data_IF_005573954297
#
_entry.id   IF_005573954297
#
_cell.length_a   1.000
_cell.length_b   1.000
_cell.length_c   1.000
_cell.angle_alpha   90.00
_cell.angle_beta   90.00
_cell.angle_gamma   90.00
#
_symmetry.space_group_name_H-M   'P 1'
#
loop_
_entity.id
_entity.type
_entity.pdbx_description
1 polymer ?
#
# COMPACT_ATOMS: atom_id res chain seq x y z
N UNK A 1 4.20 32.41 -45.84
CA UNK A 1 5.24 32.08 -44.53
C UNK A 1 4.63 31.40 -43.08
N UNK A 2 3.71 32.52 -42.51
CA UNK A 2 3.29 31.96 -40.97
C UNK A 2 2.75 30.62 -41.46
N UNK A 3 1.66 30.29 -42.12
CA UNK A 3 1.12 28.78 -42.25
C UNK A 3 2.43 27.32 -41.84
N UNK A 4 3.28 28.01 -42.20
CA UNK A 4 4.44 26.41 -42.49
C UNK A 4 5.24 26.75 -41.01
N UNK A 5 5.11 27.62 -40.26
CA UNK A 5 5.54 28.06 -39.11
C UNK A 5 4.77 27.56 -38.03
N UNK A 6 3.38 28.15 -38.37
CA UNK A 6 2.54 27.22 -36.93
C UNK A 6 2.47 25.85 -36.89
N UNK A 7 2.53 25.15 -38.50
CA UNK A 7 2.35 23.61 -38.42
C UNK A 7 3.84 23.11 -37.73
N UNK A 8 4.75 23.73 -37.70
CA UNK A 8 6.36 23.00 -37.45
C UNK A 8 5.80 23.22 -35.72
N UNK A 9 5.40 24.27 -35.13
CA UNK A 9 5.22 24.58 -33.42
C UNK A 9 4.22 23.37 -33.21
N UNK A 10 2.63 22.97 -33.68
CA UNK A 10 1.82 22.40 -33.62
C UNK A 10 2.93 20.51 -33.69
N UNK A 11 3.35 20.35 -34.29
CA UNK A 11 4.42 18.98 -34.37
C UNK A 11 5.60 18.88 -33.28
N UNK A 12 5.67 19.95 -33.21
CA UNK A 12 6.96 19.83 -31.97
C UNK A 12 6.21 19.78 -30.35
N UNK A 13 4.88 20.27 -30.47
CA UNK A 13 4.15 20.36 -29.23
C UNK A 13 3.77 18.30 -29.01
N UNK A 14 3.53 18.01 -30.26
CA UNK A 14 2.63 16.63 -30.51
C UNK A 14 3.41 15.67 -29.81
N UNK A 15 5.10 15.93 -30.23
CA UNK A 15 6.24 14.67 -30.17
C UNK A 15 6.79 14.71 -29.00
N UNK A 16 6.25 15.82 -28.15
CA UNK A 16 7.09 15.96 -26.80
C UNK A 16 6.05 16.06 -25.58
N UNK A 17 4.44 15.50 -26.19
CA UNK A 17 3.64 15.24 -25.01
C UNK A 17 3.95 13.97 -24.05
N UNK A 18 4.51 13.11 -24.45
CA UNK A 18 4.30 11.85 -23.72
C UNK A 18 5.26 11.27 -22.77
N UNK A 19 5.65 11.67 -21.99
CA UNK A 19 6.37 10.56 -20.45
C UNK A 19 6.74 11.24 -19.60
N UNK A 20 5.41 11.95 -19.03
CA UNK A 20 5.34 12.10 -17.17
C UNK A 20 4.64 11.11 -16.96
N UNK A 21 5.94 10.45 -16.61
CA UNK A 21 5.16 9.07 -15.68
C UNK A 21 5.32 9.62 -14.40
N UNK A 22 3.90 9.76 -13.48
CA UNK A 22 4.31 10.40 -12.22
C UNK A 22 5.26 9.23 -11.39
N UNK A 23 6.18 9.23 -10.91
CA UNK A 23 6.76 8.17 -10.45
C UNK A 23 6.32 7.90 -8.56
N UNK A 24 5.13 7.39 -9.05
CA UNK A 24 4.69 7.03 -7.99
C UNK A 24 5.64 5.25 -7.86
N UNK A 25 6.10 5.52 -7.11
CA UNK A 25 7.42 3.96 -6.82
C UNK A 25 5.84 3.19 -6.63
N UNK A 26 6.24 1.82 -7.65
CA UNK A 26 5.70 0.52 -7.18
C UNK A 26 5.40 0.01 -6.14
N UNK A 27 4.56 -0.07 -5.26
CA UNK A 27 5.11 -1.16 -3.90
C UNK A 27 5.29 -2.93 -4.16
N UNK A 28 6.14 -3.15 -3.31
CA UNK A 28 7.03 -4.38 -3.54
C UNK A 28 7.91 -4.59 -5.08
N UNK A 29 7.90 -3.33 -5.40
CA UNK A 29 9.21 -3.12 -6.59
C UNK A 29 10.59 -2.68 -6.38
N UNK A 30 11.33 -3.60 -6.72
CA UNK A 30 12.86 -2.69 -6.20
C UNK A 30 13.18 -1.58 -7.05
N UNK A 31 13.22 -0.10 -6.40
CA UNK A 31 13.72 0.90 -6.75
C UNK A 31 14.81 0.94 -6.94
N UNK A 32 14.69 2.38 -7.80
CA UNK A 32 16.68 3.04 -8.18
C UNK A 32 17.83 3.11 -6.65
N UNK A 33 17.12 3.32 -5.52
CA UNK A 33 17.74 2.81 -4.31
C UNK A 33 17.77 1.78 -3.60
N UNK A 34 17.57 0.45 -4.30
CA UNK A 34 17.87 -0.78 -4.15
C UNK A 34 16.98 -1.01 -3.06
N UNK A 35 15.59 -0.49 -2.78
CA UNK A 35 14.85 -0.82 -1.80
C UNK A 35 13.19 -0.99 -2.52
N UNK A 36 12.89 -1.75 -2.19
CA UNK A 36 11.35 -2.15 -2.62
C UNK A 36 10.49 -2.05 -1.43
N UNK A 37 9.93 -0.77 -0.86
CA UNK A 37 8.76 -0.46 -0.26
C UNK A 37 7.59 -1.70 0.12
N UNK A 38 6.98 -1.96 0.85
CA UNK A 38 6.10 -2.94 1.32
C UNK A 38 5.01 -1.90 1.08
N UNK A 39 5.14 -0.95 2.35
CA UNK A 39 4.00 -0.39 2.90
C UNK A 39 4.73 1.22 3.68
N UNK A 40 3.69 1.79 3.56
CA UNK A 40 4.43 3.46 4.33
C UNK A 40 5.91 3.02 5.27
N UNK A 41 5.96 2.39 6.11
CA UNK A 41 6.99 2.55 6.66
C UNK A 41 8.04 1.00 6.70
N UNK A 42 7.75 -0.02 5.95
CA UNK A 42 8.06 -1.34 5.89
C UNK A 42 8.96 -1.42 4.18
N UNK A 43 10.05 -2.16 4.21
CA UNK A 43 10.53 -2.64 3.26
C UNK A 43 11.58 -3.60 2.80
N UNK A 44 11.74 -4.09 1.87
CA UNK A 44 12.97 -5.51 1.79
C UNK A 44 14.33 -4.36 0.76
N UNK A 45 14.90 -5.06 0.95
CA UNK A 45 16.14 -4.92 0.65
C UNK A 45 16.78 -5.72 -1.11
N UNK A 46 16.77 -4.84 -1.88
CA UNK A 46 17.19 -5.49 -2.98
C UNK A 46 18.50 -5.94 -3.59
N UNK A 47 19.07 -7.11 -3.70
CA UNK A 47 20.40 -7.45 -4.04
C UNK A 47 20.47 -7.98 -5.35
N UNK A 48 21.22 -6.81 -6.16
CA UNK A 48 21.22 -7.42 -7.56
C UNK A 48 20.31 -7.52 -8.16
N UNK A 49 19.73 -8.28 -9.27
CA UNK A 49 19.30 -7.88 -10.26
C UNK A 49 17.57 -7.21 -9.95
N UNK A 50 17.15 -6.70 -9.25
CA UNK A 50 15.75 -6.10 -9.44
C UNK A 50 14.55 -6.35 -8.70
N UNK A 51 15.17 -8.09 -8.06
CA UNK A 51 14.24 -8.79 -7.30
C UNK A 51 14.72 -8.52 -5.73
N UNK A 52 13.32 -8.04 -4.54
CA UNK A 52 13.26 -7.84 -3.33
C UNK A 52 13.92 -9.06 -2.54
N UNK A 53 14.67 -9.17 -1.56
CA UNK A 53 14.29 -10.11 -0.51
C UNK A 53 13.99 -10.12 0.24
N UNK A 54 12.65 -10.92 0.23
CA UNK A 54 11.62 -11.13 1.15
C UNK A 54 11.81 -12.05 2.41
N UNK A 55 13.26 -12.46 2.61
CA UNK A 55 13.44 -13.24 3.42
C UNK A 55 13.83 -12.19 4.54
N UNK A 56 13.90 -10.98 4.93
CA UNK A 56 13.83 -9.83 6.13
C UNK A 56 13.18 -8.49 5.39
N UNK A 57 12.54 -8.37 6.28
CA UNK A 57 11.42 -6.89 6.47
C UNK A 57 12.22 -5.99 7.21
N UNK A 58 12.87 -5.08 6.67
CA UNK A 58 12.35 -4.40 7.18
C UNK A 58 11.62 -3.11 7.85
N UNK A 59 11.91 -2.27 8.81
CA UNK A 59 11.03 -0.71 9.36
C UNK A 59 11.37 -0.04 9.45
N UNK A 60 10.93 1.31 9.12
CA UNK A 60 12.01 2.66 9.19
C UNK A 60 11.15 3.34 10.97
N UNK A 61 12.03 3.81 11.27
CA UNK A 61 12.11 4.51 12.74
C UNK A 61 10.43 5.67 12.65
N UNK A 62 10.09 5.48 13.93
CA UNK A 62 8.94 6.16 14.75
C UNK A 62 9.08 7.53 13.61
N UNK A 63 8.22 7.87 12.89
CA UNK A 63 7.49 8.91 12.01
C UNK A 63 8.39 9.56 11.13
N UNK A 64 9.01 7.77 10.67
CA UNK A 64 9.41 7.83 9.22
C UNK A 64 8.82 7.05 8.04
N UNK A 65 9.15 7.39 6.71
CA UNK A 65 8.25 6.35 5.65
C UNK A 65 9.40 6.18 4.92
N UNK A 66 9.00 4.93 4.45
CA UNK A 66 10.08 4.22 3.08
C UNK A 66 9.29 5.01 1.70
N UNK A 67 10.82 5.84 1.18
CA UNK A 67 11.20 6.58 -0.08
C UNK A 67 11.60 6.13 -0.94
N UNK A 68 11.31 6.21 -2.23
CA UNK A 68 12.60 6.17 -3.33
C UNK A 68 13.83 6.76 -3.31
N UNK A 69 14.39 7.73 -1.97
CA UNK A 69 14.64 8.15 -2.33
C UNK A 69 17.09 7.58 -1.61
N UNK A 70 18.11 8.22 -1.98
CA UNK A 70 18.54 7.58 -1.07
C UNK A 70 18.88 7.07 -0.15
N UNK A 71 18.16 7.93 0.67
CA UNK A 71 18.14 7.64 1.91
C UNK A 71 16.63 6.98 2.69
N UNK A 72 16.11 5.82 2.65
CA UNK A 72 15.35 4.80 2.16
C UNK A 72 14.05 5.48 3.30
N UNK A 73 14.22 5.77 4.92
CA UNK A 73 13.38 6.20 5.52
C UNK A 73 13.70 7.88 5.86
N UNK A 74 12.30 8.73 5.31
CA UNK A 74 12.57 9.82 5.27
C UNK A 74 11.19 10.76 6.08
N UNK A 75 11.59 11.93 6.53
CA UNK A 75 10.11 11.88 7.57
C UNK A 75 8.75 12.33 7.20
N UNK A 76 7.91 11.61 7.40
CA UNK A 76 6.43 12.05 6.99
C UNK A 76 5.90 12.86 6.57
N UNK A 77 6.38 14.01 7.44
CA UNK A 77 5.93 15.38 7.25
C UNK A 77 6.66 16.17 6.11
N UNK A 78 7.45 15.48 5.03
CA UNK A 78 8.36 16.16 4.33
C UNK A 78 8.31 15.26 2.84
N UNK A 79 8.29 14.50 2.84
CA UNK A 79 7.76 13.32 1.79
C UNK A 79 6.58 12.54 2.03
N UNK A 80 5.72 12.53 1.31
CA UNK A 80 5.00 11.51 1.29
C UNK A 80 5.52 9.78 0.96
N UNK A 81 5.07 8.45 1.47
CA UNK A 81 5.88 7.37 1.53
C UNK A 81 5.61 7.31 0.13
N UNK A 82 6.53 6.22 -0.51
CA UNK A 82 6.80 6.10 -1.63
C UNK A 82 6.02 4.63 -2.28
N UNK A 83 5.64 3.85 -1.27
CA UNK A 83 4.43 2.91 -1.19
C UNK A 83 3.25 3.05 -0.24
N UNK A 84 2.03 3.76 -0.26
CA UNK A 84 0.56 4.04 0.43
C UNK A 84 0.60 3.00 1.41
N UNK A 85 -0.41 3.56 1.79
CA UNK A 85 -1.24 2.56 3.10
C UNK A 85 -1.21 1.69 2.42
N UNK A 86 -0.35 0.31 2.69
CA UNK A 86 -1.22 -1.11 2.23
C UNK A 86 -1.61 -1.65 3.10
N UNK A 87 -1.69 -1.09 4.23
CA UNK A 87 -2.55 -1.26 5.17
C UNK A 87 -4.10 -1.59 5.04
N UNK A 88 -4.27 -2.77 4.50
CA UNK A 88 -5.55 -2.91 4.19
C UNK A 88 -6.44 -3.75 5.81
N UNK A 89 -5.99 -2.98 6.50
CA UNK A 89 -6.20 -2.96 7.85
C UNK A 89 -8.18 -2.65 8.27
N UNK A 90 -8.67 -3.69 8.57
CA UNK A 90 -10.25 -3.46 9.16
C UNK A 90 -10.50 -3.28 8.17
N UNK A 91 -10.39 -3.06 6.55
CA UNK A 91 -11.32 -2.64 5.37
C UNK A 91 -11.53 -4.11 5.15
N UNK A 92 -12.80 -4.17 5.24
CA UNK A 92 -13.50 -5.55 4.64
C UNK A 92 -13.82 -6.08 3.10
N UNK A 93 -13.59 -7.11 3.23
CA UNK A 93 -13.29 -7.74 1.75
C UNK A 93 -14.46 -7.54 1.24
N UNK A 94 -13.86 -7.35 -0.79
CA UNK A 94 -14.97 -7.21 -1.46
C UNK A 94 -16.23 -7.99 -1.40
N UNK A 95 -16.44 -8.71 -0.93
CA UNK A 95 -17.35 -10.33 -0.57
C UNK A 95 -18.03 -9.34 0.72
N UNK A 96 -17.29 -8.60 1.50
CA UNK A 96 -18.21 -8.08 2.72
C UNK A 96 -17.90 -9.24 3.87
N UNK A 97 -17.46 -10.08 3.79
CA UNK A 97 -17.23 -11.47 5.19
C UNK A 97 -16.58 -11.31 5.75
N UNK A 98 -14.82 -10.72 5.88
CA UNK A 98 -13.95 -10.22 6.77
C UNK A 98 -13.19 -9.42 6.38
N UNK A 99 -12.41 -8.72 7.54
CA UNK A 99 -11.33 -8.05 7.34
C UNK A 99 -9.87 -8.66 8.08
N UNK A 100 -8.67 -8.50 7.39
CA UNK A 100 -7.68 -8.43 7.71
C UNK A 100 -7.58 -7.57 9.25
N UNK A 101 -7.01 -8.14 10.65
CA UNK A 101 -6.64 -6.88 11.27
C UNK A 101 -5.28 -6.81 11.92
N UNK A 102 -4.25 -7.66 11.22
CA UNK A 102 -3.31 -8.22 11.26
C UNK A 102 -2.70 -8.72 10.51
N UNK A 103 -1.55 -9.47 10.19
CA UNK A 103 -0.63 -10.28 9.24
C UNK A 103 -1.19 -11.54 9.74
N UNK A 104 -2.00 -11.96 11.06
CA UNK A 104 -2.15 -13.13 11.19
C UNK A 104 -3.66 -13.50 12.10
N UNK A 105 -4.33 -12.13 12.14
CA UNK A 105 -5.57 -12.07 12.37
C UNK A 105 -6.63 -11.36 11.72
N UNK A 106 -7.70 -11.50 11.58
CA UNK A 106 -9.05 -11.29 11.10
C UNK A 106 -10.39 -10.86 12.16
N UNK A 107 -11.15 -10.09 11.26
CA UNK A 107 -12.46 -9.79 11.76
C UNK A 107 -13.52 -9.80 11.13
N UNK A 108 -14.70 -11.05 11.39
CA UNK A 108 -15.92 -10.51 10.94
C UNK A 108 -16.93 -9.47 10.25
N UNK A 109 -17.17 -9.40 9.41
CA UNK A 109 -17.71 -8.23 8.49
C UNK A 109 -19.72 -8.09 8.53
N UNK A 110 -19.57 -9.20 8.02
CA UNK A 110 -21.24 -9.90 8.39
C UNK A 110 -22.20 -8.62 7.41
N UNK A 111 -21.36 -8.44 6.26
CA UNK A 111 -22.31 -7.16 4.90
C UNK A 111 -21.88 -6.00 5.43
N UNK A 112 -20.99 -5.74 6.39
CA UNK A 112 -20.58 -4.39 6.22
C UNK A 112 -19.22 -3.72 6.36
N UNK A 113 -18.77 -2.61 6.00
CA UNK A 113 -17.56 -2.13 5.11
C UNK A 113 -16.67 -1.97 6.36
N UNK A 114 -17.01 -1.91 7.81
CA UNK A 114 -16.06 -1.86 9.06
C UNK A 114 -16.44 -3.22 9.82
N UNK A 115 -15.18 -4.14 9.69
CA UNK A 115 -15.55 -5.35 10.92
C UNK A 115 -16.17 -5.12 12.34
N UNK A 116 -16.62 -6.05 12.54
CA UNK A 116 -16.79 -6.64 13.99
C UNK A 116 -16.07 -6.49 14.90
N UNK A 117 -16.58 -7.04 16.43
CA UNK A 117 -15.42 -7.27 17.41
C UNK A 117 -15.72 -8.75 17.41
N UNK A 118 -16.37 -9.89 16.55
CA UNK A 118 -15.86 -10.78 16.46
C UNK A 118 -14.60 -11.35 15.93
N UNK A 119 -13.62 -11.77 16.27
CA UNK A 119 -12.22 -11.86 15.66
C UNK A 119 -11.88 -12.90 15.32
N UNK A 120 -10.78 -13.82 14.61
CA UNK A 120 -9.92 -15.14 15.08
C UNK A 120 -8.94 -14.68 14.19
N UNK A 121 -7.71 -16.16 14.54
CA UNK A 121 -6.26 -16.07 14.18
C UNK A 121 -5.87 -17.47 13.05
N UNK A 122 -5.41 -16.37 12.44
CA UNK A 122 -4.58 -17.57 11.57
C UNK A 122 -3.77 -18.81 12.36
N UNK A 123 -4.07 -20.59 11.58
CA UNK A 123 -3.10 -20.93 12.25
C UNK A 123 -1.62 -20.68 11.92
N UNK A 124 -0.81 -21.07 12.89
CA UNK A 124 0.87 -20.93 12.65
C UNK A 124 1.61 -21.22 10.87
N UNK A 125 2.43 -20.13 11.03
CA UNK A 125 2.75 -20.41 9.31
C UNK A 125 1.66 -19.67 7.90
N UNK A 126 0.68 -19.20 8.49
CA UNK A 126 -0.47 -18.96 7.64
C UNK A 126 -0.60 -17.12 8.09
N UNK A 127 -0.76 -16.28 6.51
CA UNK A 127 -1.13 -15.26 6.31
C UNK A 127 -2.48 -15.17 6.27
N UNK A 128 -3.13 -13.51 6.70
CA UNK A 128 -4.27 -13.27 6.37
C UNK A 128 -4.18 -12.17 4.88
N UNK A 129 -5.30 -12.92 3.81
CA UNK A 129 -5.30 -12.21 2.64
C UNK A 129 -6.43 -11.93 2.42
N UNK A 130 -6.91 -10.49 2.29
CA UNK A 130 -8.44 -10.47 2.25
C UNK A 130 -8.57 -9.85 0.74
N UNK A 131 -7.87 -10.56 -0.25
CA UNK A 131 -8.44 -10.44 -1.49
C UNK A 131 -8.48 -12.05 -1.74
N UNK A 132 -8.26 -12.99 -0.83
CA UNK A 132 -8.28 -14.52 -1.07
C UNK A 132 -9.82 -14.85 -0.54
N UNK A 133 -10.34 -15.77 -0.88
CA UNK A 133 -11.51 -16.83 -0.68
C UNK A 133 -11.48 -17.04 0.79
N UNK A 134 -10.03 -17.45 1.06
CA UNK A 134 -9.53 -18.50 2.15
C UNK A 134 -9.07 -17.23 2.85
N UNK A 135 -9.85 -17.05 4.39
CA UNK A 135 -8.92 -16.11 5.50
C UNK A 135 -7.86 -16.19 5.07
N UNK A 136 -7.04 -17.16 5.32
CA UNK A 136 -5.82 -17.61 6.00
C UNK A 136 -5.01 -18.21 4.94
N UNK A 137 -3.77 -18.00 3.92
CA UNK A 137 -3.34 -18.60 3.08
C UNK A 137 -1.98 -18.95 3.38
N UNK A 138 -1.17 -19.62 3.14
CA UNK A 138 0.21 -19.81 3.04
C UNK A 138 1.45 -19.24 2.36
N UNK A 139 0.54 -18.81 1.43
CA UNK A 139 1.28 -18.13 0.51
C UNK A 139 0.67 -17.01 -0.22
N UNK A 140 1.69 -15.45 -0.48
CA UNK A 140 0.63 -14.38 -1.06
C UNK A 140 0.94 -14.55 -2.51
N UNK A 141 -0.02 -14.18 -3.22
CA UNK A 141 -0.43 -13.63 -4.47
C UNK A 141 0.43 -12.30 -5.11
N UNK A 142 0.43 -11.92 -5.92
CA UNK A 142 0.66 -10.75 -6.21
C UNK A 142 -0.38 -9.67 -6.29
N UNK A 143 -1.04 -9.78 -6.28
CA UNK A 143 -2.50 -9.41 -5.69
C UNK A 143 -3.20 -8.98 -4.73
N UNK A 144 -2.63 -10.05 -3.60
CA UNK A 144 -2.89 -9.87 -2.27
C UNK A 144 -2.96 -8.63 -1.72
N UNK A 145 -4.20 -8.49 -0.69
CA UNK A 145 -4.34 -7.36 0.05
C UNK A 145 -4.42 -7.89 1.57
N UNK A 146 -3.30 -7.66 2.11
CA UNK A 146 -2.75 -8.45 3.49
C UNK A 146 -2.82 -6.60 4.60
N UNK A 147 -2.81 -7.78 5.51
CA UNK A 147 -2.84 -6.05 6.97
C UNK A 147 -1.36 -6.30 6.99
N UNK A 148 -0.91 -5.36 7.10
CA UNK A 148 0.89 -5.15 7.46
C UNK A 148 1.72 -5.33 9.03
N UNK A 149 -0.08 -4.98 9.75
CA UNK A 149 0.49 -4.97 11.10
C UNK A 149 0.74 -6.47 11.71
N UNK A 150 1.79 -6.24 12.75
CA UNK A 150 1.86 -7.24 13.52
C UNK A 150 1.18 -7.44 14.41
N UNK A 151 0.47 -6.60 15.34
CA UNK A 151 -0.67 -6.76 16.27
C UNK A 151 -2.01 -6.54 15.53
N UNK A 152 -2.84 -7.32 15.72
CA UNK A 152 -4.60 -6.64 16.03
C UNK A 152 -4.48 -5.03 16.03
N UNK A 153 -5.16 -4.10 14.86
CA UNK A 153 -5.52 -3.16 15.01
C UNK A 153 -7.17 -3.15 15.81
N UNK A 154 -6.88 -2.34 16.58
CA UNK A 154 -8.05 -2.36 17.69
C UNK A 154 -9.71 -1.45 16.99
N UNK A 155 -10.59 -2.54 16.88
CA UNK A 155 -11.92 -2.45 16.27
C UNK A 155 -12.11 -0.46 16.99
N UNK A 156 -11.67 0.25 17.94
CA UNK A 156 -11.76 1.21 17.99
C UNK A 156 -11.25 1.85 17.33
N UNK A 157 -9.91 2.06 17.32
CA UNK A 157 -8.96 2.87 16.31
C UNK A 157 -8.86 2.52 14.66
N UNK A 158 -10.17 1.36 13.86
CA UNK A 158 -10.69 1.34 12.48
C UNK A 158 -12.18 2.20 12.62
N UNK A 159 -12.52 2.31 13.59
CA UNK A 159 -13.74 3.19 13.41
C UNK A 159 -13.70 4.44 13.85
N UNK A 160 -12.47 5.34 14.73
CA UNK A 160 -12.04 6.38 14.45
C UNK A 160 -11.26 6.87 13.21
N UNK A 161 -10.43 5.95 12.75
CA UNK A 161 -10.05 6.47 10.99
C UNK A 161 -11.06 6.22 10.29
N UNK A 162 -12.36 5.62 10.06
CA UNK A 162 -13.27 5.71 9.33
C UNK A 162 -14.18 7.03 9.37
N UNK A 163 -14.42 7.18 10.86
CA UNK A 163 -15.43 8.46 11.20
C UNK A 163 -14.71 9.55 10.41
N UNK A 164 -12.94 9.65 10.88
CA UNK A 164 -12.47 10.69 10.10
C UNK A 164 -12.45 11.06 8.39
N UNK A 165 -12.43 9.91 7.81
CA UNK A 165 -12.44 9.75 6.51
C UNK A 165 -13.95 10.66 6.26
N UNK A 166 -15.06 9.67 6.55
CA UNK A 166 -16.69 9.85 6.32
C UNK A 166 -16.50 11.64 6.67
N UNK A 167 -15.71 12.48 7.25
CA UNK A 167 -15.83 13.58 8.04
C UNK A 167 -15.13 14.25 6.92
N UNK A 168 -13.97 13.91 6.15
CA UNK A 168 -13.56 14.69 5.27
C UNK A 168 -14.15 14.50 3.93
N UNK A 169 -14.81 13.26 3.15
CA UNK A 169 -15.61 13.13 2.62
C UNK A 169 -17.07 13.90 2.34
N UNK A 170 -17.73 14.48 3.45
CA UNK A 170 -18.53 15.57 4.00
C UNK A 170 -18.39 17.02 3.49
N UNK A 171 -16.73 17.14 3.45
CA UNK A 171 -17.06 18.59 3.47
C UNK A 171 -16.16 18.90 1.73
N UNK A 172 -16.34 18.11 1.11
CA UNK A 172 -15.83 18.14 -0.18
C UNK A 172 -17.28 18.39 -0.87
#
# INVERSE_FOLDING_TARGET
>A
MVFKFLTFLLAVFLTNGILYKPVLAVCNECQDNHVACVNETSYYMCFGEGIPNTKQLFTCPDGMVCTYLPTICFQRSTLPASCGDTSSCGVCNANQVFACTSRTTFAFCFGATIPSDVVGNCPKGTICDASSPNFCVDELMPNSIVCDQIEPVSIMDLKRMNGLKNEIEFKK
#
